data_IF_118366592642
#
_entry.id   IF_118366592642
#
_cell.length_a   1.000
_cell.length_b   1.000
_cell.length_c   1.000
_cell.angle_alpha   90.00
_cell.angle_beta   90.00
_cell.angle_gamma   90.00
#
_symmetry.space_group_name_H-M   'P 1'
#
loop_
_entity.id
_entity.type
_entity.pdbx_description
1 polymer ?
#
# COMPACT_ATOMS: atom_id res chain seq x y z
N UNK A 1 -2.64 3.27 7.98
CA UNK A 1 -1.34 2.88 8.32
C UNK A 1 -0.80 4.65 8.62
N UNK A 2 -0.17 4.02 10.02
CA UNK A 2 0.37 4.92 10.90
C UNK A 2 2.30 5.06 10.55
N UNK A 3 3.07 5.90 10.17
CA UNK A 3 4.36 6.01 9.90
C UNK A 3 5.57 5.98 11.44
N UNK A 4 6.16 5.63 12.05
CA UNK A 4 7.14 5.82 12.39
C UNK A 4 8.28 6.18 12.21
N UNK A 5 9.29 6.25 13.18
CA UNK A 5 11.10 6.43 12.80
C UNK A 5 11.64 5.18 11.78
N UNK A 6 11.09 4.03 12.60
CA UNK A 6 11.74 2.71 12.69
C UNK A 6 10.45 1.59 12.37
N UNK A 7 9.27 1.98 11.88
CA UNK A 7 7.61 1.24 12.34
C UNK A 7 6.81 1.60 11.08
N UNK A 8 5.98 1.00 10.68
CA UNK A 8 4.67 1.21 10.00
C UNK A 8 4.19 0.11 11.08
N UNK A 9 2.95 0.76 11.63
CA UNK A 9 1.55 0.48 12.01
C UNK A 9 0.42 0.27 11.39
N UNK A 10 -0.39 -1.01 11.46
CA UNK A 10 -0.97 -1.40 10.27
C UNK A 10 -2.49 -1.63 10.68
N UNK A 11 -3.46 -0.90 10.41
CA UNK A 11 -5.32 -1.75 11.21
C UNK A 11 -5.71 -2.20 10.00
N UNK A 12 -6.31 -3.08 9.89
CA UNK A 12 -7.42 -3.14 8.70
C UNK A 12 -8.68 -3.08 9.39
N UNK A 13 -9.29 -1.60 9.27
CA UNK A 13 -10.53 -1.63 9.04
C UNK A 13 -11.83 -1.45 8.37
N UNK A 14 -11.45 -1.80 7.34
CA UNK A 14 -12.77 -3.05 6.85
C UNK A 14 -12.07 -3.67 5.48
N UNK A 15 -12.53 -4.88 5.87
CA UNK A 15 -12.44 -5.95 4.52
C UNK A 15 -13.64 -6.47 3.95
N UNK A 16 -14.00 -5.94 2.93
CA UNK A 16 -15.29 -6.77 2.67
C UNK A 16 -15.63 -6.75 1.18
N UNK A 17 -16.44 -7.76 0.34
CA UNK A 17 -16.27 -7.67 -0.76
C UNK A 17 -17.79 -7.55 -1.42
N UNK A 18 -17.56 -7.39 -2.84
CA UNK A 18 -18.85 -6.31 -3.30
C UNK A 18 -19.51 -5.00 -2.83
N UNK A 19 -18.75 -4.53 -2.53
CA UNK A 19 -18.51 -2.83 -2.31
C UNK A 19 -19.21 -1.84 -3.52
N UNK A 20 -19.49 -1.12 -3.76
CA UNK A 20 -20.07 -0.38 -4.74
C UNK A 20 -19.06 0.75 -3.72
N UNK A 21 -18.74 1.79 -4.29
CA UNK A 21 -17.78 3.54 -4.37
C UNK A 21 -19.01 3.99 -3.54
N UNK A 22 -20.46 4.21 -3.44
CA UNK A 22 -21.28 4.73 -2.65
C UNK A 22 -21.14 4.04 -1.31
N UNK A 23 -21.04 2.62 -1.00
CA UNK A 23 -21.28 2.01 -0.27
C UNK A 23 -19.55 2.66 1.07
N UNK A 24 -18.72 2.14 0.44
CA UNK A 24 -17.38 2.98 0.59
C UNK A 24 -17.83 4.46 0.81
N UNK A 25 -17.97 5.13 0.05
CA UNK A 25 -18.12 6.70 0.62
C UNK A 25 -19.02 6.60 1.95
N UNK A 26 -19.96 6.14 1.99
CA UNK A 26 -20.91 6.03 2.89
C UNK A 26 -20.94 5.31 4.74
N UNK A 27 -19.86 4.50 4.13
CA UNK A 27 -18.44 3.71 5.49
C UNK A 27 -17.82 4.88 6.08
N UNK A 28 -17.02 5.51 4.94
CA UNK A 28 -16.18 6.72 5.50
C UNK A 28 -16.95 7.78 6.11
N UNK A 29 -17.79 7.94 6.00
CA UNK A 29 -18.43 9.23 6.58
C UNK A 29 -19.30 8.84 7.99
N UNK A 30 -19.55 7.57 7.84
CA UNK A 30 -20.23 7.08 9.07
C UNK A 30 -19.10 7.20 9.89
N UNK A 31 -17.47 6.11 9.40
CA UNK A 31 -16.82 6.01 10.53
C UNK A 31 -15.59 6.94 10.64
N UNK A 32 -15.88 7.87 10.09
CA UNK A 32 -14.65 9.59 10.33
C UNK A 32 -14.39 9.75 11.66
N UNK A 33 -14.55 9.97 12.56
CA UNK A 33 -15.03 9.95 13.89
C UNK A 33 -13.91 9.07 14.64
N UNK A 34 -14.54 7.35 14.48
CA UNK A 34 -14.14 6.16 15.26
C UNK A 34 -12.82 6.32 14.67
N UNK A 35 -11.97 6.55 13.55
CA UNK A 35 -10.81 5.94 12.98
C UNK A 35 -10.06 7.46 12.58
N UNK A 36 -11.07 8.39 13.06
CA UNK A 36 -10.35 10.00 12.71
C UNK A 36 -9.87 10.26 11.24
N UNK A 37 -10.83 9.67 10.25
CA UNK A 37 -10.59 9.80 8.74
C UNK A 37 -10.90 10.91 8.43
N UNK A 38 -9.91 12.06 8.44
CA UNK A 38 -10.08 13.27 7.84
C UNK A 38 -9.46 13.30 6.30
N UNK A 39 -10.48 14.18 5.83
CA UNK A 39 -10.67 14.33 4.46
C UNK A 39 -9.20 14.66 3.34
N UNK A 40 -8.26 15.15 4.11
CA UNK A 40 -6.81 15.26 3.71
C UNK A 40 -6.15 14.10 4.15
N UNK A 41 -6.60 13.40 4.68
CA UNK A 41 -5.90 11.65 4.43
C UNK A 41 -5.48 11.37 3.24
N UNK A 42 -4.36 10.91 2.38
CA UNK A 42 -4.24 9.98 1.37
C UNK A 42 -5.23 8.51 1.23
N UNK A 43 -5.93 8.70 -0.06
CA UNK A 43 -6.16 7.15 -0.10
C UNK A 43 -5.69 6.50 -1.09
N UNK A 44 -5.35 5.41 -1.68
CA UNK A 44 -4.54 4.55 -2.12
C UNK A 44 -5.49 4.01 -2.64
N UNK A 45 -5.87 3.50 -3.72
CA UNK A 45 -6.53 3.08 -4.44
C UNK A 45 -6.02 2.34 -5.81
N UNK A 46 -6.38 1.20 -6.34
CA UNK A 46 -5.86 0.32 -7.40
C UNK A 46 -6.26 1.34 -8.70
N UNK A 47 -4.86 1.77 -9.27
CA UNK A 47 -4.69 2.82 -10.36
C UNK A 47 -5.25 2.12 -11.64
N UNK A 48 -5.56 0.89 -11.74
CA UNK A 48 -6.58 0.03 -12.92
C UNK A 48 -8.13 0.91 -12.72
N UNK A 49 -8.19 1.30 -11.53
CA UNK A 49 -9.66 1.81 -11.17
C UNK A 49 -9.93 3.59 -11.34
N UNK A 50 -9.29 3.95 -12.56
CA UNK A 50 -9.09 5.69 -12.52
C UNK A 50 -10.52 6.38 -12.29
N UNK A 51 -12.08 5.92 -12.78
CA UNK A 51 -13.44 6.29 -12.68
C UNK A 51 -13.57 5.94 -10.77
N UNK A 52 -13.45 5.04 -9.93
CA UNK A 52 -13.51 4.83 -8.67
C UNK A 52 -12.80 5.80 -7.75
N UNK A 53 -11.12 6.45 -8.44
CA UNK A 53 -10.49 6.87 -7.74
C UNK A 53 -11.48 8.40 -7.56
N UNK A 54 -12.01 8.98 -8.95
CA UNK A 54 -12.42 9.70 -9.53
C UNK A 54 -13.99 10.57 -8.63
N UNK A 55 -14.25 9.45 -8.62
CA UNK A 55 -15.82 9.53 -7.60
C UNK A 55 -15.71 9.65 -5.97
N UNK A 56 -14.25 9.25 -5.23
CA UNK A 56 -13.72 9.34 -4.08
C UNK A 56 -13.42 10.76 -4.27
N UNK A 57 -12.72 11.61 -4.95
CA UNK A 57 -12.37 12.50 -4.97
C UNK A 57 -13.39 13.77 -5.09
N UNK A 58 -14.10 13.25 -5.85
CA UNK A 58 -16.03 14.20 -6.07
C UNK A 58 -16.22 14.22 -4.80
N UNK A 59 -16.19 12.94 -3.93
CA UNK A 59 -17.07 12.94 -2.88
C UNK A 59 -16.10 13.59 -1.67
N UNK A 60 -15.18 14.50 -1.95
CA UNK A 60 -14.50 15.36 -0.93
C UNK A 60 -12.89 14.76 -0.50
N UNK A 61 -12.74 13.61 -1.10
CA UNK A 61 -11.67 12.71 -0.48
C UNK A 61 -10.25 12.93 -0.95
N UNK A 62 -9.06 12.61 -0.58
CA UNK A 62 -7.76 12.73 -1.06
C UNK A 62 -7.23 11.60 -1.83
N UNK A 63 -8.43 11.33 -2.66
CA UNK A 63 -7.86 9.49 -3.40
C UNK A 63 -6.95 10.10 -4.33
N UNK A 64 -6.24 8.82 -4.40
CA UNK A 64 -4.71 9.02 -5.95
C UNK A 64 -4.47 7.29 -6.47
N UNK A 65 -4.19 7.40 -7.12
CA UNK A 65 -3.98 5.97 -7.87
C UNK A 65 -2.91 5.68 -7.02
N UNK A 66 -2.82 4.16 -6.60
CA UNK A 66 -1.34 3.44 -6.15
C UNK A 66 -0.46 3.20 -6.95
N UNK A 67 0.71 3.31 -6.65
CA UNK A 67 1.93 1.99 -7.60
C UNK A 67 2.04 1.01 -7.34
N UNK A 68 1.50 0.38 -8.74
CA UNK A 68 1.00 -1.42 -8.49
C UNK A 68 2.81 -2.01 -8.70
N UNK A 69 3.93 -1.14 -8.49
CA UNK A 69 5.27 -2.31 -8.62
C UNK A 69 5.17 -3.29 -7.68
N UNK A 70 5.04 -4.80 -7.96
CA UNK A 70 5.06 -5.62 -7.17
C UNK A 70 6.22 -5.63 -6.18
N UNK A 71 7.03 -6.06 -7.38
CA UNK A 71 8.53 -6.44 -6.72
C UNK A 71 9.20 -5.00 -5.41
N UNK A 72 8.76 -3.80 -6.07
CA UNK A 72 9.73 -3.09 -5.01
C UNK A 72 8.75 -2.70 -4.07
N UNK A 73 7.52 -2.92 -4.33
CA UNK A 73 7.02 -2.53 -2.99
C UNK A 73 6.74 -3.72 -2.18
N UNK A 74 6.86 -5.22 -2.44
CA UNK A 74 7.44 -6.32 -1.11
C UNK A 74 8.50 -6.08 -0.92
N UNK A 75 9.27 -5.72 -1.86
CA UNK A 75 10.92 -5.33 -1.10
C UNK A 75 10.99 -4.05 -0.01
N UNK A 76 10.07 -2.92 -0.43
CA UNK A 76 10.07 -1.90 0.23
C UNK A 76 9.04 -2.43 2.28
N UNK A 77 8.46 -3.26 1.69
CA UNK A 77 7.63 -3.94 3.28
C UNK A 77 8.53 -4.66 3.89
N UNK A 78 9.01 -5.97 2.99
CA UNK A 78 10.16 -6.60 3.94
C UNK A 78 11.32 -5.74 4.69
N UNK A 79 11.63 -4.49 3.87
CA UNK A 79 12.85 -3.44 4.57
C UNK A 79 11.87 -2.64 5.95
N UNK A 80 10.79 -2.91 6.44
CA UNK A 80 10.14 -2.05 7.32
C UNK A 80 9.93 -2.95 8.68
N UNK A 81 10.13 -2.55 9.85
CA UNK A 81 9.37 -3.56 10.89
C UNK A 81 7.59 -2.90 10.69
N UNK A 82 6.83 -4.19 10.70
CA UNK A 82 5.53 -4.12 10.30
C UNK A 82 4.66 -4.27 11.94
N UNK A 83 4.02 -3.10 12.42
CA UNK A 83 3.31 -3.83 13.45
C UNK A 83 2.37 -4.15 13.24
N UNK A 84 1.14 -5.24 13.18
CA UNK A 84 0.01 -4.93 12.53
C UNK A 84 -1.14 -5.44 13.87
N UNK A 85 -1.95 -4.78 14.35
CA UNK A 85 -3.17 -4.45 14.75
C UNK A 85 -3.52 -5.85 14.94
N UNK A 86 -3.75 -7.14 16.13
CA UNK A 86 -4.50 -8.18 15.85
C UNK A 86 -5.33 -8.41 16.08
N UNK A 87 -6.80 -7.35 15.57
CA UNK A 87 -7.69 -6.96 14.89
C UNK A 87 -7.79 -7.19 13.29
N UNK A 88 -6.49 -6.98 12.41
CA UNK A 88 -6.39 -6.98 11.08
C UNK A 88 -6.54 -8.43 10.99
N UNK A 89 -7.37 -9.37 10.72
CA UNK A 89 -7.82 -10.85 10.86
C UNK A 89 -7.36 -11.29 9.82
N UNK A 90 -7.80 -10.67 8.52
CA UNK A 90 -7.43 -11.05 7.38
C UNK A 90 -6.13 -11.02 6.68
N UNK A 91 -5.61 -9.40 6.84
CA UNK A 91 -4.05 -9.21 6.80
C UNK A 91 -3.45 -10.17 7.06
N UNK A 92 -3.50 -10.56 8.91
CA UNK A 92 -2.44 -11.43 9.54
C UNK A 92 -2.96 -13.25 8.50
N UNK A 93 -3.96 -13.72 8.06
CA UNK A 93 -3.93 -14.42 7.43
C UNK A 93 -3.34 -14.46 6.13
N UNK A 94 -3.61 -13.43 5.43
CA UNK A 94 -2.66 -13.46 4.10
C UNK A 94 -1.40 -13.40 3.97
N UNK A 95 -0.80 -12.74 5.18
CA UNK A 95 0.80 -12.86 5.16
C UNK A 95 0.76 -14.54 5.76
N UNK A 96 0.78 -14.85 6.41
CA UNK A 96 0.84 -16.20 6.75
C UNK A 96 0.66 -17.11 6.08
N UNK A 97 0.04 -16.98 4.60
CA UNK A 97 -0.03 -18.31 3.60
C UNK A 97 0.19 -17.44 2.27
N UNK A 98 0.76 -16.22 2.61
CA UNK A 98 1.77 -15.56 1.43
C UNK A 98 3.03 -16.61 0.63
N UNK A 99 3.16 -16.70 -0.66
CA UNK A 99 3.74 -17.87 -0.76
C UNK A 99 4.22 -17.33 -2.15
N UNK A 100 5.65 -17.35 -2.63
CA UNK A 100 6.26 -17.47 -3.73
C UNK A 100 5.75 -18.79 -5.14
N UNK A 101 5.64 -18.34 -5.92
CA UNK A 101 5.38 -19.42 -7.26
C UNK A 101 6.53 -20.24 -7.24
N UNK A 102 6.16 -21.73 -7.12
CA UNK A 102 6.53 -22.73 -7.21
C UNK A 102 6.46 -23.15 -8.16
N UNK A 103 7.50 -24.12 -9.54
CA UNK A 103 7.20 -25.40 -10.37
C UNK A 103 7.15 -26.66 -9.73
N UNK A 104 6.38 -27.51 -10.76
CA UNK A 104 6.96 -29.37 -10.53
C UNK A 104 8.21 -29.64 -10.37
N UNK A 105 9.28 -28.67 -10.57
CA UNK A 105 10.66 -29.10 -10.56
C UNK A 105 11.45 -28.70 -8.93
N UNK A 106 10.20 -27.95 -8.14
CA UNK A 106 10.83 -26.98 -7.30
C UNK A 106 11.28 -25.37 -6.95
N UNK A 107 11.85 -25.36 -8.22
CA UNK A 107 12.10 -23.90 -8.51
C UNK A 107 10.81 -22.58 -8.02
N UNK A 108 11.42 -21.93 -7.53
CA UNK A 108 11.00 -20.51 -6.78
C UNK A 108 10.92 -19.70 -7.53
N UNK A 109 10.23 -19.00 -7.96
CA UNK A 109 10.11 -17.71 -8.63
C UNK A 109 10.13 -16.94 -8.15
N UNK A 110 10.43 -15.67 -8.48
CA UNK A 110 10.35 -14.31 -7.44
C UNK A 110 9.43 -13.69 -7.80
N UNK A 111 8.02 -14.54 -8.09
CA UNK A 111 6.61 -13.82 -8.32
C UNK A 111 5.64 -14.78 -6.99
N UNK A 112 4.68 -14.11 -6.35
CA UNK A 112 3.77 -14.06 -5.86
C UNK A 112 3.04 -15.41 -6.29
N UNK A 113 1.72 -16.21 -5.94
CA UNK A 113 1.30 -16.77 -5.83
C UNK A 113 -0.25 -15.78 -5.64
N UNK A 114 -0.60 -15.21 -6.80
CA UNK A 114 -1.90 -14.53 -6.81
C UNK A 114 -3.42 -15.04 -6.37
N UNK A 115 -3.25 -15.46 -4.64
CA UNK A 115 -4.55 -15.99 -4.42
C UNK A 115 -4.33 -15.39 -2.87
N UNK A 116 -5.55 -14.58 -2.85
CA UNK A 116 -6.34 -13.92 -1.41
C UNK A 116 -5.13 -13.21 -1.04
N UNK A 117 -4.77 -12.41 -1.74
CA UNK A 117 -4.04 -11.04 -1.38
C UNK A 117 -4.57 -9.65 -1.40
N UNK A 118 -5.47 -9.57 -1.44
CA UNK A 118 -6.66 -8.21 -1.31
C UNK A 118 -5.84 -7.52 -0.26
N UNK A 119 -5.67 -7.52 1.02
CA UNK A 119 -5.56 -6.68 2.35
C UNK A 119 -3.79 -7.12 2.07
N UNK A 120 -3.19 -7.94 1.50
CA UNK A 120 -1.74 -7.95 1.10
C UNK A 120 -1.45 -6.91 -0.10
N UNK A 121 -2.13 -6.43 -0.94
CA UNK A 121 -1.98 -5.17 -2.01
C UNK A 121 -2.68 -4.37 -1.53
N UNK A 122 -3.30 -4.01 -0.44
CA UNK A 122 -3.81 -2.82 -0.36
C UNK A 122 -2.80 -1.83 0.88
N UNK A 123 -1.90 -3.07 1.44
CA UNK A 123 -1.06 -2.70 2.56
C UNK A 123 0.13 -2.31 1.72
N UNK A 124 0.63 -3.03 0.30
CA UNK A 124 1.80 -2.43 -0.17
C UNK A 124 1.62 -1.76 -0.70
N UNK A 125 0.09 -1.38 -1.35
CA UNK A 125 -0.10 0.30 -2.49
C UNK A 125 0.31 1.25 -1.62
N UNK A 126 -0.34 1.26 -0.26
CA UNK A 126 0.03 2.44 0.98
C UNK A 126 1.01 2.77 1.16
N UNK A 127 1.60 1.63 1.60
CA UNK A 127 3.35 1.70 2.37
C UNK A 127 4.47 2.09 1.43
N UNK A 128 4.29 1.68 -0.43
CA UNK A 128 4.95 1.95 -1.56
C UNK A 128 4.96 2.80 -1.41
N UNK A 129 3.95 3.32 -2.04
CA UNK A 129 3.34 4.99 -2.95
C UNK A 129 3.38 6.10 -2.11
N UNK A 130 3.14 5.86 -0.65
CA UNK A 130 3.37 7.06 0.59
C UNK A 130 4.63 7.32 0.83
N UNK A 131 4.96 6.04 1.33
CA UNK A 131 6.76 5.84 2.03
C UNK A 131 7.62 5.77 1.45
N UNK A 132 7.88 4.61 0.50
CA UNK A 132 8.36 4.46 -0.23
C UNK A 132 8.92 5.18 -1.06
N UNK A 133 8.60 5.93 -1.72
CA UNK A 133 9.01 7.24 -2.77
C UNK A 133 9.52 8.50 -2.39
N UNK A 134 9.56 8.96 -0.94
CA UNK A 134 10.21 9.50 -0.28
C UNK A 134 11.45 9.72 0.18
N UNK A 135 11.57 8.58 -0.39
CA UNK A 135 13.46 8.10 -0.38
C UNK A 135 14.15 8.65 -1.14
N UNK A 136 13.62 8.94 -2.57
CA UNK A 136 14.47 9.29 -4.04
C UNK A 136 14.90 10.51 -2.84
N UNK A 137 16.69 10.63 -2.89
CA UNK A 137 17.60 12.01 -2.18
C UNK A 137 17.55 12.50 -3.79
N UNK A 138 17.10 13.83 -3.83
CA UNK A 138 17.59 14.55 -5.11
C UNK A 138 19.16 15.39 -4.75
N UNK A 139 19.81 13.86 -5.67
CA UNK A 139 21.09 14.74 -5.48
C UNK A 139 21.61 15.69 -6.42
N UNK A 140 22.24 16.93 -6.26
CA UNK A 140 22.42 17.76 -7.13
C UNK A 140 23.34 17.42 -8.05
N UNK A 141 22.84 17.73 -9.49
CA UNK A 141 23.18 17.55 -10.62
C UNK A 141 25.22 17.69 -10.25
N UNK A 142 25.88 18.71 -9.98
CA UNK A 142 26.62 19.47 -9.43
C UNK A 142 27.48 18.26 -8.68
N UNK A 143 27.11 17.42 -7.46
CA UNK A 143 28.00 16.29 -7.42
C UNK A 143 28.22 15.24 -7.80
N UNK A 144 27.27 15.05 -8.92
CA UNK A 144 27.54 14.01 -10.50
C UNK A 144 28.87 14.28 -10.93
N UNK A 145 29.31 15.56 -11.05
CA UNK A 145 30.56 15.34 -11.75
C UNK A 145 31.65 15.48 -11.22
N UNK A 146 31.80 14.18 -10.69
CA UNK A 146 33.31 13.73 -10.51
C UNK A 146 34.08 14.19 -11.87
N UNK A 147 34.99 14.95 -11.60
CA UNK A 147 36.49 14.71 -11.51
C UNK A 147 36.78 14.39 -13.18
N UNK A 148 36.95 15.03 -14.10
CA UNK A 148 37.70 15.38 -14.74
C UNK A 148 39.11 15.71 -14.27
N UNK A 149 39.70 15.05 -13.73
CA UNK A 149 41.44 15.53 -13.01
C UNK A 149 42.07 14.96 -14.07
N UNK A 150 42.54 15.64 -14.93
CA UNK A 150 43.86 15.45 -15.95
C UNK A 150 45.10 14.61 -15.26
#
# INVERSE_FOLDING_TARGET
IKQFSDRLQVWEILYRSHMTNADLIDWLKAHRDVWNLRADIPIYADSAEPNRIEELRRAGYSARPADKSVKDGIDYCKAQTLEIHSSAVNLIREIRTYKYREDRSGMVYDEPVKFNDHALDSLRYVAYSHFGQRRAVSIPREWLSFGGAR
#
